data_IF_575409674992
#
_entry.id   IF_575409674992
#
_cell.length_a   1.000
_cell.length_b   1.000
_cell.length_c   1.000
_cell.angle_alpha   90.00
_cell.angle_beta   90.00
_cell.angle_gamma   90.00
#
_symmetry.space_group_name_H-M   'P 1'
#
loop_
_entity.id
_entity.type
_entity.pdbx_description
1 polymer ?
#
# COMPACT_ATOMS: atom_id res chain seq x y z
N UNK A 1 -22.66 -6.41 7.21
CA UNK A 1 -23.98 -5.26 6.32
C UNK A 1 -22.97 -4.84 5.11
N UNK A 2 -23.90 -5.58 4.41
CA UNK A 2 -22.76 -5.15 2.97
C UNK A 2 -23.23 -3.92 2.05
N UNK A 3 -22.11 -3.21 2.01
CA UNK A 3 -22.32 -1.74 1.55
C UNK A 3 -22.36 -2.33 -0.33
N UNK A 4 -23.42 -1.15 -0.90
CA UNK A 4 -23.59 -1.42 -2.45
C UNK A 4 -22.08 -1.27 -2.69
N UNK A 5 -22.01 -1.94 -4.02
CA UNK A 5 -20.45 -1.75 -4.47
C UNK A 5 -21.03 -0.30 -6.22
N UNK A 6 -22.14 0.13 -5.98
CA UNK A 6 -22.20 0.44 -6.71
C UNK A 6 -23.75 2.20 -6.16
N UNK A 7 -23.67 2.98 -6.44
CA UNK A 7 -24.44 3.83 -5.71
C UNK A 7 -24.98 4.98 -7.01
N UNK A 8 -25.94 4.33 -7.87
CA UNK A 8 -27.12 5.22 -8.33
C UNK A 8 -26.76 6.80 -8.78
N UNK A 9 -25.99 7.48 -9.32
CA UNK A 9 -25.93 8.97 -9.19
C UNK A 9 -26.21 9.48 -9.49
N UNK A 10 -27.66 9.27 -10.41
CA UNK A 10 -28.71 10.12 -10.84
C UNK A 10 -29.69 10.70 -10.18
N UNK A 11 -29.64 9.84 -8.57
CA UNK A 11 -30.49 10.00 -7.74
C UNK A 11 -30.17 11.57 -7.16
N UNK A 12 -29.06 12.58 -7.07
CA UNK A 12 -28.46 13.56 -6.56
C UNK A 12 -27.97 13.36 -5.17
N UNK A 13 -26.06 13.88 -5.45
CA UNK A 13 -24.93 13.12 -4.18
C UNK A 13 -25.53 13.23 -3.30
N UNK A 14 -27.00 12.98 -2.45
CA UNK A 14 -27.09 13.08 -1.10
C UNK A 14 -28.18 11.92 -0.88
N UNK A 15 -28.46 11.08 -2.14
CA UNK A 15 -29.28 10.14 -1.90
C UNK A 15 -28.85 9.15 -0.94
N UNK A 16 -29.26 8.63 0.21
CA UNK A 16 -29.46 7.45 1.04
C UNK A 16 -28.66 8.51 2.35
N UNK A 17 -28.53 10.26 1.99
CA UNK A 17 -28.17 10.52 3.41
C UNK A 17 -29.53 10.88 4.13
N UNK A 18 -29.81 11.50 5.32
CA UNK A 18 -30.67 12.00 6.27
C UNK A 18 -30.18 13.41 6.59
N UNK A 19 -30.52 14.75 5.66
CA UNK A 19 -29.74 15.95 6.37
C UNK A 19 -31.19 17.14 7.25
N UNK A 20 -30.70 17.54 8.55
CA UNK A 20 -31.44 17.74 9.00
C UNK A 20 -30.72 19.74 9.66
N UNK A 21 -31.67 20.29 9.57
CA UNK A 21 -30.71 21.70 9.82
C UNK A 21 -31.38 21.56 11.40
N UNK A 22 -30.52 22.65 12.02
CA UNK A 22 -30.59 23.06 13.53
C UNK A 22 -30.25 24.49 13.51
N UNK A 23 -30.16 25.27 14.28
CA UNK A 23 -29.70 26.79 14.68
C UNK A 23 -28.13 26.86 14.89
N UNK A 24 -27.27 25.43 14.73
CA UNK A 24 -25.86 25.62 15.22
C UNK A 24 -25.15 25.36 13.66
N UNK A 25 -25.65 24.68 12.50
CA UNK A 25 -25.55 24.27 11.84
C UNK A 25 -26.57 23.45 10.87
N UNK A 26 -25.77 21.82 10.28
CA UNK A 26 -26.53 20.75 9.61
C UNK A 26 -25.94 19.44 10.04
N UNK A 27 -26.56 18.33 10.64
CA UNK A 27 -26.61 17.03 11.14
C UNK A 27 -26.88 16.86 9.36
N UNK A 28 -25.26 15.55 9.22
CA UNK A 28 -26.04 14.64 8.31
C UNK A 28 -25.66 13.64 8.75
N UNK A 29 -26.30 12.62 8.18
CA UNK A 29 -26.94 11.27 9.00
C UNK A 29 -27.21 10.37 8.07
N UNK A 30 -26.05 8.92 7.84
CA UNK A 30 -25.97 8.00 7.11
C UNK A 30 -26.40 6.93 7.70
N UNK A 31 -27.89 6.67 7.48
CA UNK A 31 -29.07 5.70 8.59
C UNK A 31 -28.42 4.17 8.19
N UNK A 32 -27.81 3.94 6.82
CA UNK A 32 -27.43 2.87 6.71
C UNK A 32 -26.28 2.04 7.61
N UNK A 33 -25.18 3.19 7.78
CA UNK A 33 -24.29 2.88 9.09
C UNK A 33 -24.58 2.58 10.21
N UNK A 34 -25.23 4.09 10.40
CA UNK A 34 -25.99 4.88 11.72
C UNK A 34 -24.53 5.78 11.76
N UNK A 35 -23.98 6.25 10.58
CA UNK A 35 -22.69 7.72 10.75
C UNK A 35 -23.85 8.79 10.76
N UNK A 36 -23.09 9.76 12.05
CA UNK A 36 -23.55 10.98 11.88
C UNK A 36 -22.45 11.80 11.94
N UNK A 37 -22.78 13.19 10.68
CA UNK A 37 -21.86 14.30 11.40
C UNK A 37 -22.64 15.46 11.25
N UNK A 38 -21.47 16.49 12.38
CA UNK A 38 -22.47 18.10 11.63
C UNK A 38 -21.20 18.68 11.49
N UNK A 39 -21.92 19.89 11.02
CA UNK A 39 -21.00 20.62 10.42
C UNK A 39 -21.88 22.19 10.90
N UNK A 40 -21.36 23.71 10.92
CA UNK A 40 -21.39 24.65 10.47
C UNK A 40 -22.47 25.01 9.15
N UNK A 41 -22.90 25.82 8.94
CA UNK A 41 -23.68 26.63 7.49
C UNK A 41 -24.50 25.52 6.70
N UNK A 42 -24.95 25.91 5.52
CA UNK A 42 -25.52 25.08 4.27
C UNK A 42 -25.09 23.79 4.21
N UNK A 43 -26.54 23.42 4.30
CA UNK A 43 -26.50 21.43 3.94
C UNK A 43 -25.21 21.13 2.68
N UNK A 44 -25.28 22.17 1.78
CA UNK A 44 -24.89 21.87 0.70
C UNK A 44 -22.78 21.98 0.51
N UNK A 45 -22.47 22.12 1.37
CA UNK A 45 -20.32 22.62 1.20
C UNK A 45 -20.02 22.50 2.44
N UNK A 46 -19.95 21.22 3.84
CA UNK A 46 -19.15 20.98 4.56
C UNK A 46 -17.82 21.33 4.53
N UNK A 47 -17.42 22.07 5.53
CA UNK A 47 -15.82 22.58 5.56
C UNK A 47 -14.91 21.29 6.58
N UNK A 48 -14.00 20.53 6.05
CA UNK A 48 -12.88 19.93 7.03
C UNK A 48 -13.16 19.94 8.31
N UNK A 49 -12.55 21.20 8.19
CA UNK A 49 -11.94 21.75 10.09
C UNK A 49 -13.22 21.64 10.93
N UNK A 50 -13.79 22.30 10.28
CA UNK A 50 -15.80 22.58 11.44
C UNK A 50 -16.18 21.35 11.47
N UNK A 51 -16.22 19.90 10.58
CA UNK A 51 -16.99 19.22 10.33
C UNK A 51 -16.03 18.41 11.86
N UNK A 52 -14.79 18.48 11.65
CA UNK A 52 -13.98 17.20 12.60
C UNK A 52 -14.06 18.16 13.71
N UNK A 53 -14.39 19.51 14.55
CA UNK A 53 -14.16 20.07 15.16
C UNK A 53 -15.75 19.30 16.23
N UNK A 54 -16.86 19.28 15.54
CA UNK A 54 -18.20 19.19 15.74
C UNK A 54 -18.24 17.26 15.92
N UNK A 55 -17.01 16.33 14.66
CA UNK A 55 -17.42 14.90 14.89
C UNK A 55 -15.96 14.32 15.24
N UNK A 56 -15.65 15.08 16.77
CA UNK A 56 -14.15 14.51 16.88
C UNK A 56 -13.76 13.07 16.43
N UNK A 57 -14.57 12.23 16.07
CA UNK A 57 -14.42 10.71 15.67
C UNK A 57 -14.54 10.44 14.29
N UNK A 58 -14.35 11.69 13.82
CA UNK A 58 -14.48 11.93 12.07
C UNK A 58 -12.23 12.37 12.11
N UNK A 59 -11.90 11.28 11.52
CA UNK A 59 -10.31 11.57 11.10
C UNK A 59 -10.25 11.64 9.22
N UNK A 60 -9.99 13.05 8.41
CA UNK A 60 -9.52 13.18 7.49
C UNK A 60 -8.33 13.29 6.91
N UNK A 61 -8.30 12.02 6.14
CA UNK A 61 -6.65 11.79 5.65
C UNK A 61 -6.45 12.61 4.60
N UNK A 62 -6.36 14.30 4.11
CA UNK A 62 -5.81 14.83 3.42
C UNK A 62 -7.20 15.18 2.78
N UNK A 63 -7.27 15.27 1.16
CA UNK A 63 -8.04 14.89 0.20
C UNK A 63 -8.36 13.67 -0.60
N UNK A 64 -7.25 12.21 -0.19
CA UNK A 64 -7.63 11.28 -0.19
C UNK A 64 -8.65 10.31 0.33
N UNK A 65 -9.22 10.42 1.54
CA UNK A 65 -10.34 10.07 2.24
C UNK A 65 -10.53 10.22 3.84
N UNK A 66 -11.45 9.73 3.88
CA UNK A 66 -11.89 9.92 5.47
C UNK A 66 -11.73 8.34 6.32
N UNK A 67 -12.49 8.66 8.13
CA UNK A 67 -12.55 7.61 8.74
C UNK A 67 -13.10 8.06 9.85
N UNK A 68 -14.47 7.31 10.06
CA UNK A 68 -15.01 7.56 11.74
C UNK A 68 -15.73 5.94 11.89
N UNK A 69 -15.58 5.68 12.95
CA UNK A 69 -15.27 5.17 14.10
C UNK A 69 -14.86 3.65 13.48
N UNK A 70 -16.10 3.32 12.78
CA UNK A 70 -14.82 1.80 12.46
C UNK A 70 -14.98 1.54 10.69
N UNK A 71 -15.81 3.26 10.17
CA UNK A 71 -15.92 2.85 8.87
C UNK A 71 -14.83 4.05 8.29
N UNK A 72 -14.05 3.94 6.97
CA UNK A 72 -13.18 4.16 6.13
C UNK A 72 -12.93 4.43 4.70
N UNK A 73 -12.93 5.42 4.36
CA UNK A 73 -13.42 5.12 2.48
C UNK A 73 -11.92 6.58 2.01
N UNK A 74 -11.68 5.35 1.03
CA UNK A 74 -10.47 6.14 -0.31
C UNK A 74 -10.87 6.50 -1.17
N UNK A 75 -9.96 7.71 -2.08
CA UNK A 75 -10.72 7.93 -3.71
C UNK A 75 -9.19 7.28 -4.11
N UNK A 76 -9.61 6.58 -4.87
CA UNK A 76 -8.86 5.51 -5.84
C UNK A 76 -8.67 5.95 -7.37
N UNK A 77 -7.69 5.77 -7.70
CA UNK A 77 -7.23 5.45 -9.48
C UNK A 77 -7.78 4.86 -10.10
N UNK A 78 -7.64 4.41 -11.13
CA UNK A 78 -7.33 2.94 -12.12
C UNK A 78 -7.70 1.61 -11.55
N UNK A 79 -8.96 1.60 -11.03
CA UNK A 79 -10.11 0.30 -11.39
C UNK A 79 -10.41 -0.08 -12.57
N UNK A 80 -9.66 -1.32 -12.79
CA UNK A 80 -10.16 -2.25 -13.69
C UNK A 80 -11.75 -3.16 -13.92
N UNK A 81 -12.49 -2.85 -12.36
CA UNK A 81 -13.22 -3.59 -11.65
C UNK A 81 -13.52 -3.47 -10.51
N UNK A 82 -15.13 -3.29 -10.07
CA UNK A 82 -15.46 -3.32 -8.84
C UNK A 82 -15.32 -4.74 -8.27
N UNK A 83 -15.23 -4.82 -6.71
CA UNK A 83 -14.69 -5.92 -6.01
C UNK A 83 -15.02 -6.11 -4.83
N UNK A 84 -15.06 -7.01 -3.84
CA UNK A 84 -14.92 -7.64 -2.54
C UNK A 84 -13.89 -7.99 -2.09
N UNK A 85 -13.65 -8.02 -0.86
CA UNK A 85 -12.28 -8.72 -0.09
C UNK A 85 -13.15 -9.12 1.11
N UNK A 86 -13.18 -10.17 2.17
CA UNK A 86 -13.10 -9.68 3.92
C UNK A 86 -11.64 -10.87 4.23
N UNK A 87 -11.55 -9.78 5.37
CA UNK A 87 -9.90 -9.75 6.14
C UNK A 87 -10.92 -10.22 7.82
N UNK A 88 -10.96 -11.48 7.97
CA UNK A 88 -11.85 -11.57 9.36
C UNK A 88 -13.21 -11.55 9.25
N UNK A 89 -13.58 -10.67 9.89
CA UNK A 89 -14.78 -9.52 10.99
C UNK A 89 -14.51 -8.08 9.32
N UNK A 90 -13.53 -7.66 8.96
CA UNK A 90 -13.35 -6.07 8.24
C UNK A 90 -13.65 -6.93 6.76
N UNK A 91 -14.96 -6.20 6.46
CA UNK A 91 -15.29 -6.00 4.79
C UNK A 91 -14.98 -5.23 4.14
N UNK A 92 -13.79 -5.17 2.77
CA UNK A 92 -13.51 -3.92 1.95
C UNK A 92 -14.09 -4.46 0.62
N UNK A 93 -14.48 -3.15 0.12
CA UNK A 93 -15.21 -3.23 -1.23
C UNK A 93 -14.68 -2.00 -2.27
N UNK A 94 -14.52 -2.27 -3.31
CA UNK A 94 -14.12 -1.38 -4.51
C UNK A 94 -15.05 -1.10 -5.39
N UNK A 95 -15.29 0.38 -5.87
CA UNK A 95 -16.78 0.83 -6.53
C UNK A 95 -16.97 2.25 -6.24
N UNK A 96 -17.64 2.46 -6.69
CA UNK A 96 -18.13 4.12 -6.56
C UNK A 96 -17.98 4.74 -5.16
N UNK A 97 -17.79 6.15 -4.78
CA UNK A 97 -17.28 6.84 -3.55
C UNK A 97 -18.99 6.65 -3.12
N UNK A 98 -18.82 6.48 -1.88
CA UNK A 98 -20.60 6.62 -1.55
C UNK A 98 -21.05 8.25 -1.27
N UNK A 99 -22.65 7.85 -1.03
CA UNK A 99 -23.14 9.46 -0.45
C UNK A 99 -22.21 10.38 0.46
N UNK A 100 -21.89 9.65 1.29
CA UNK A 100 -21.21 10.07 2.45
C UNK A 100 -20.00 10.74 2.18
N UNK A 101 -19.29 10.47 1.14
CA UNK A 101 -18.23 10.50 0.67
C UNK A 101 -18.02 11.91 0.18
N UNK A 102 -19.45 11.76 -1.12
CA UNK A 102 -19.63 12.58 -2.31
C UNK A 102 -19.54 14.07 -1.54
N UNK A 103 -20.45 13.98 -0.89
CA UNK A 103 -20.76 14.95 0.09
C UNK A 103 -20.04 15.78 1.06
N UNK A 104 -19.33 14.61 1.42
CA UNK A 104 -17.87 15.26 2.30
C UNK A 104 -17.28 16.24 1.42
N UNK A 105 -16.55 15.49 0.01
CA UNK A 105 -15.49 16.05 -0.75
C UNK A 105 -16.42 16.75 -1.65
N UNK A 106 -17.56 17.29 -2.10
CA UNK A 106 -18.44 17.76 -3.05
C UNK A 106 -17.47 19.33 -3.60
N UNK A 107 -17.48 20.37 -2.37
CA UNK A 107 -16.81 21.68 -1.81
C UNK A 107 -15.44 21.18 -2.58
N UNK A 108 -14.84 20.35 -2.47
CA UNK A 108 -13.65 20.62 -2.69
C UNK A 108 -13.10 20.17 -4.61
N UNK A 109 -14.24 19.04 -4.86
CA UNK A 109 -13.98 18.48 -6.26
C UNK A 109 -14.46 19.51 -7.37
N UNK A 110 -13.75 19.83 -8.55
CA UNK A 110 -14.47 20.30 -10.08
C UNK A 110 -14.60 19.51 -10.62
N UNK A 111 -16.16 19.37 -10.48
CA UNK A 111 -16.83 18.29 -11.87
C UNK A 111 -16.50 18.71 -13.39
N UNK A 112 -15.64 19.92 -13.46
CA UNK A 112 -15.27 19.76 -14.82
C UNK A 112 -13.80 18.70 -15.26
N UNK A 113 -13.53 18.54 -14.66
CA UNK A 113 -11.84 18.22 -14.49
C UNK A 113 -11.78 16.17 -13.62
N UNK A 114 -12.43 16.64 -13.21
CA UNK A 114 -12.51 15.04 -12.11
C UNK A 114 -13.98 14.14 -12.66
N UNK A 115 -14.27 14.71 -13.50
CA UNK A 115 -15.86 13.75 -13.90
C UNK A 115 -16.95 13.95 -13.21
N UNK A 116 -18.19 13.35 -13.18
CA UNK A 116 -18.81 12.88 -12.12
C UNK A 116 -18.57 11.77 -11.19
N UNK A 117 -19.21 12.05 -10.78
CA UNK A 117 -19.10 10.81 -9.03
C UNK A 117 -19.19 9.50 -9.17
N UNK A 118 -19.94 9.21 -10.38
CA UNK A 118 -19.98 7.97 -11.31
C UNK A 118 -18.83 7.45 -11.65
N UNK A 119 -17.96 8.54 -12.21
CA UNK A 119 -16.31 8.25 -12.93
C UNK A 119 -15.60 8.45 -11.99
N UNK A 120 -15.66 8.43 -11.10
CA UNK A 120 -14.37 7.95 -9.77
C UNK A 120 -14.75 6.87 -8.82
N UNK A 121 -13.62 6.11 -8.15
CA UNK A 121 -13.95 4.99 -7.69
C UNK A 121 -12.91 4.94 -6.37
N UNK A 122 -13.17 3.98 -5.28
CA UNK A 122 -13.15 4.03 -3.82
C UNK A 122 -12.47 2.84 -3.24
N UNK A 123 -12.37 3.01 -2.17
CA UNK A 123 -11.86 1.69 -1.64
C UNK A 123 -12.53 1.93 -0.13
N UNK A 124 -13.56 1.17 0.11
CA UNK A 124 -14.45 1.35 1.61
C UNK A 124 -14.11 0.01 2.50
N UNK A 125 -14.00 0.42 3.71
CA UNK A 125 -13.22 -0.34 4.78
C UNK A 125 -14.29 -0.76 5.82
N UNK A 126 -15.15 -0.95 6.23
CA UNK A 126 -16.23 -1.85 7.32
C UNK A 126 -15.41 -2.60 8.32
N UNK A 127 -15.58 -2.01 9.44
CA UNK A 127 -15.25 -3.08 10.53
C UNK A 127 -13.76 -3.24 11.50
N UNK A 128 -12.86 -1.84 10.40
CA UNK A 128 -11.40 -1.98 10.90
C UNK A 128 -11.64 -0.72 12.09
N UNK A 129 -10.64 -0.65 13.48
CA UNK A 129 -9.96 -0.20 14.01
C UNK A 129 -9.65 0.75 13.47
N UNK A 130 -9.50 2.09 13.72
CA UNK A 130 -9.11 3.54 12.80
C UNK A 130 -7.14 3.12 12.60
N UNK A 131 -6.83 2.51 13.96
CA UNK A 131 -5.33 2.24 13.96
C UNK A 131 -4.91 1.12 12.84
N UNK A 132 -5.72 0.40 12.31
CA UNK A 132 -5.81 -0.88 11.42
C UNK A 132 -5.84 -0.35 10.03
N UNK A 133 -6.60 0.62 9.56
CA UNK A 133 -6.80 0.82 8.66
C UNK A 133 -6.28 0.95 7.40
N UNK A 134 -4.91 1.79 7.77
CA UNK A 134 -3.57 1.77 6.28
C UNK A 134 -3.51 0.17 6.04
N UNK A 135 -3.02 -0.92 7.39
CA UNK A 135 -2.80 -2.40 7.12
C UNK A 135 -3.97 -2.72 6.01
N UNK A 136 -5.22 -2.66 6.26
CA UNK A 136 -6.13 -3.21 5.82
C UNK A 136 -5.67 -2.69 4.09
N UNK A 137 -5.89 -1.65 4.11
CA UNK A 137 -5.94 -1.02 2.80
C UNK A 137 -4.77 -1.47 1.85
N UNK A 138 -3.50 -1.67 2.34
CA UNK A 138 -2.40 -2.36 1.60
C UNK A 138 -2.81 -3.61 1.75
N UNK A 139 -3.34 -4.12 2.58
CA UNK A 139 -3.46 -6.24 1.99
C UNK A 139 -4.39 -6.01 1.04
N UNK A 140 -5.66 -5.15 0.92
CA UNK A 140 -6.78 -5.40 0.13
C UNK A 140 -6.19 -4.60 -1.34
N UNK A 141 -5.21 -4.11 -1.39
CA UNK A 141 -4.58 -3.38 -2.87
C UNK A 141 -3.69 -4.56 -3.14
N UNK A 142 -3.02 -5.20 -2.43
CA UNK A 142 -2.38 -6.78 -2.95
C UNK A 142 -3.26 -7.51 -3.26
N UNK A 143 -4.23 -7.77 -2.73
CA UNK A 143 -5.53 -8.69 -3.09
C UNK A 143 -6.07 -8.19 -4.21
N UNK A 144 -6.30 -7.39 -4.19
CA UNK A 144 -6.93 -6.63 -5.87
C UNK A 144 -5.72 -6.91 -7.10
N UNK A 145 -4.78 -6.75 -7.06
CA UNK A 145 -3.80 -6.98 -7.98
C UNK A 145 -3.31 -8.23 -7.95
N UNK A 146 -3.34 -8.98 -7.19
CA UNK A 146 -3.79 -10.41 -7.55
C UNK A 146 -4.58 -11.09 -8.30
N UNK A 147 -5.81 -10.64 -7.91
CA UNK A 147 -6.98 -11.12 -8.82
C UNK A 147 -6.52 -9.99 -10.39
N UNK A 148 -6.55 -8.87 -10.30
CA UNK A 148 -6.93 -7.80 -11.83
C UNK A 148 -5.49 -7.43 -12.58
N UNK A 149 -4.76 -8.21 -11.90
CA UNK A 149 -3.11 -7.50 -12.41
C UNK A 149 -3.13 -6.08 -12.50
N UNK A 150 -3.76 -5.35 -11.63
CA UNK A 150 -3.60 -4.07 -11.32
C UNK A 150 -3.45 -3.56 -10.24
N UNK A 151 -2.70 -2.47 -9.65
CA UNK A 151 -2.25 -2.31 -8.26
C UNK A 151 -3.07 -0.61 -8.12
N UNK A 152 -4.02 -0.85 -7.49
CA UNK A 152 -4.81 0.60 -7.25
C UNK A 152 -4.39 1.28 -6.41
N UNK A 153 -4.30 3.09 -6.91
CA UNK A 153 -3.51 4.08 -6.43
C UNK A 153 -4.37 4.94 -5.96
N UNK A 154 -4.03 5.27 -4.47
CA UNK A 154 -4.81 6.32 -4.10
C UNK A 154 -4.23 7.01 -4.98
N UNK A 155 -6.02 8.56 -5.03
CA UNK A 155 -5.99 9.27 -5.70
C UNK A 155 -6.31 10.43 -4.55
N UNK A 156 -6.32 11.82 -5.06
CA UNK A 156 -6.31 13.17 -4.43
C UNK A 156 -7.70 14.00 -5.42
N UNK A 157 -8.30 14.69 -4.75
CA UNK A 157 -9.47 15.45 -4.86
C UNK A 157 -8.28 17.09 -5.26
N UNK A 158 -7.84 17.29 -6.19
CA UNK A 158 -7.05 18.17 -6.66
C UNK A 158 -7.42 19.72 -6.77
N UNK A 159 -6.70 20.42 -5.43
CA UNK A 159 -7.26 22.07 -5.32
C UNK A 159 -6.48 22.48 -6.71
N UNK A 160 -7.46 23.19 -7.93
CA UNK A 160 -7.29 23.83 -8.77
C UNK A 160 -5.97 24.78 -9.01
N UNK A 161 -4.84 24.91 -8.95
CA UNK A 161 -4.31 26.23 -8.74
C UNK A 161 -4.51 27.07 -10.79
N UNK A 162 -5.62 28.10 -10.25
CA UNK A 162 -5.71 28.32 -11.77
C UNK A 162 -4.38 29.31 -12.48
N UNK A 163 -3.29 29.09 -11.71
CA UNK A 163 -2.03 29.54 -13.06
C UNK A 163 -1.50 28.84 -14.06
N UNK A 164 -1.48 27.42 -13.78
CA UNK A 164 -0.61 26.30 -14.24
C UNK A 164 -1.63 26.18 -15.68
N UNK A 165 -2.58 26.13 -16.30
CA UNK A 165 -3.37 25.55 -16.76
C UNK A 165 -3.84 26.17 -17.90
N UNK A 166 -3.57 27.05 -19.00
CA UNK A 166 -3.37 27.32 -20.14
C UNK A 166 -3.18 26.53 -21.46
N UNK A 167 -2.23 25.39 -20.70
CA UNK A 167 -1.94 24.14 -21.85
C UNK A 167 -2.15 22.99 -21.61
N UNK A 168 -3.28 22.00 -22.05
CA UNK A 168 -3.45 20.36 -22.70
C UNK A 168 -4.98 20.84 -22.27
N UNK A 169 -5.59 20.29 -23.39
CA UNK A 169 -6.72 19.49 -23.71
C UNK A 169 -6.72 18.43 -24.15
N UNK A 170 -6.80 17.12 -23.91
CA UNK A 170 -7.10 16.30 -24.63
C UNK A 170 -8.25 15.19 -24.10
N UNK A 171 -9.56 14.68 -24.41
CA UNK A 171 -10.34 13.84 -24.08
C UNK A 171 -10.01 12.14 -24.33
N UNK A 172 -10.31 11.39 -23.40
CA UNK A 172 -10.57 9.98 -24.02
C UNK A 172 -11.86 9.28 -22.85
N UNK A 173 -12.17 8.64 -23.60
CA UNK A 173 -13.57 7.42 -22.77
C UNK A 173 -13.87 6.72 -22.10
N UNK A 174 -14.57 5.86 -21.35
CA UNK A 174 -14.52 4.41 -20.66
C UNK A 174 -15.33 3.49 -20.65
N UNK A 175 -15.75 2.59 -20.97
CA UNK A 175 -16.68 1.21 -20.81
C UNK A 175 -16.13 -0.21 -19.82
N UNK A 176 -17.76 -0.02 -19.37
CA UNK A 176 -17.63 -0.92 -17.79
C UNK A 176 -18.05 -2.12 -17.93
N UNK A 177 -17.45 -2.90 -17.53
CA UNK A 177 -18.35 -4.53 -16.86
C UNK A 177 -18.06 -5.05 -15.19
N UNK A 178 -19.18 -5.73 -14.85
CA UNK A 178 -19.07 -5.96 -13.76
C UNK A 178 -19.11 -7.57 -13.81
N UNK A 179 -18.46 -8.67 -12.73
CA UNK A 179 -19.02 -9.55 -12.31
C UNK A 179 -17.96 -10.44 -10.99
N UNK A 180 -18.76 -11.47 -10.40
CA UNK A 180 -18.45 -11.33 -9.31
C UNK A 180 -18.00 -12.18 -8.11
N UNK A 181 -17.28 -11.41 -7.03
CA UNK A 181 -17.80 -12.39 -5.93
C UNK A 181 -16.39 -13.01 -5.37
N UNK A 182 -15.06 -13.46 -4.58
CA UNK A 182 -14.32 -14.36 -4.62
C UNK A 182 -13.75 -14.51 -2.53
N UNK A 183 -13.34 -15.72 -2.75
CA UNK A 183 -13.09 -16.62 -1.31
C UNK A 183 -12.25 -15.66 -0.61
N UNK A 184 -12.42 -15.71 1.22
CA UNK A 184 -11.36 -14.98 1.99
C UNK A 184 -10.06 -16.06 2.17
N UNK A 185 -9.36 -14.74 3.25
CA UNK A 185 -7.88 -15.40 3.77
C UNK A 185 -7.93 -14.74 5.51
N UNK A 186 -8.12 -15.50 6.45
CA UNK A 186 -8.52 -15.10 7.94
C UNK A 186 -7.52 -14.43 7.96
N UNK A 187 -6.12 -13.94 7.69
CA UNK A 187 -5.29 -13.91 7.98
C UNK A 187 -3.87 -12.63 7.48
N UNK A 188 -4.26 -11.53 7.61
CA UNK A 188 -3.28 -10.56 7.01
C UNK A 188 -1.77 -10.51 7.44
N UNK A 189 -0.93 -9.72 6.64
CA UNK A 189 0.41 -9.30 7.49
C UNK A 189 0.05 -8.17 7.44
N UNK A 190 0.74 -8.21 9.00
CA UNK A 190 0.59 -6.92 9.90
C UNK A 190 1.89 -5.68 10.01
N UNK A 191 2.92 -6.02 9.37
CA UNK A 191 4.11 -5.31 9.45
C UNK A 191 4.11 -4.15 8.36
N UNK A 192 3.43 -2.88 8.68
CA UNK A 192 2.96 -1.54 8.28
C UNK A 192 3.98 -1.46 7.37
N UNK A 193 5.66 -1.53 7.97
CA UNK A 193 6.56 -0.61 7.23
C UNK A 193 7.04 -1.44 5.67
N UNK A 194 7.14 -2.74 6.18
CA UNK A 194 7.33 -3.36 5.01
C UNK A 194 6.45 -3.38 3.64
N UNK A 195 5.00 -3.43 4.36
CA UNK A 195 4.29 -3.33 3.57
C UNK A 195 4.12 -2.23 2.69
N UNK A 196 4.20 -1.32 3.19
CA UNK A 196 4.68 0.40 2.24
C UNK A 196 5.71 0.45 1.63
N UNK A 197 6.97 0.06 2.08
CA UNK A 197 8.13 -0.34 1.02
C UNK A 197 7.65 -1.32 0.01
N UNK A 198 6.64 -2.29 -0.24
CA UNK A 198 6.55 -2.95 -1.34
C UNK A 198 5.48 -2.51 -2.24
N UNK A 199 4.67 -1.62 -1.66
CA UNK A 199 3.52 -0.69 -2.04
C UNK A 199 4.01 0.09 -3.33
N UNK A 200 5.35 1.00 -3.04
CA UNK A 200 5.80 1.89 -3.38
C UNK A 200 6.78 1.71 -4.28
N UNK A 201 7.46 0.01 -3.66
CA UNK A 201 8.09 -0.56 -4.68
C UNK A 201 7.54 -0.60 -6.39
N UNK A 202 6.33 -1.20 -5.98
CA UNK A 202 5.18 -1.75 -7.34
C UNK A 202 4.76 -0.38 -8.17
N UNK A 203 4.50 0.66 -7.23
CA UNK A 203 3.94 2.18 -8.03
C UNK A 203 5.26 2.80 -8.53
N UNK A 204 6.18 2.51 -8.27
CA UNK A 204 7.80 3.15 -8.97
C UNK A 204 7.98 2.99 -10.30
N UNK A 205 7.98 4.26 -10.86
CA UNK A 205 7.79 4.25 -12.91
C UNK A 205 9.76 3.54 -12.69
N UNK A 206 10.21 4.19 -11.97
CA UNK A 206 11.93 3.89 -11.81
C UNK A 206 11.89 2.95 -11.64
N UNK A 207 13.08 2.14 -12.27
CA UNK A 207 12.99 0.65 -11.65
C UNK A 207 14.51 0.63 -10.33
N UNK A 208 14.94 1.82 -10.20
CA UNK A 208 16.32 1.88 -9.46
C UNK A 208 15.35 2.08 -8.27
N UNK A 209 14.51 2.74 -7.91
CA UNK A 209 13.64 3.40 -7.01
C UNK A 209 12.90 2.26 -6.66
N UNK A 210 12.42 1.22 -6.92
CA UNK A 210 11.58 0.28 -7.18
C UNK A 210 12.44 -0.78 -5.82
N UNK A 211 13.68 -1.10 -6.97
CA UNK A 211 14.83 -1.77 -6.58
C UNK A 211 15.17 -1.58 -5.12
N UNK A 212 15.40 -0.17 -4.44
CA UNK A 212 15.87 -0.45 -3.30
C UNK A 212 14.38 0.05 -2.43
N UNK A 213 13.24 -0.07 -2.80
CA UNK A 213 12.22 -0.07 -1.82
C UNK A 213 11.81 -1.94 -1.20
N UNK A 214 12.07 -2.57 -2.90
CA UNK A 214 11.85 -4.19 -2.13
C UNK A 214 13.00 -4.51 -1.11
N UNK A 215 14.35 -4.19 -1.90
CA UNK A 215 15.60 -4.03 -0.56
C UNK A 215 15.01 -3.84 0.78
N UNK A 216 14.60 -2.73 0.76
CA UNK A 216 14.15 -2.20 2.39
C UNK A 216 13.34 -3.18 2.60
N UNK A 217 12.63 -4.02 2.29
CA UNK A 217 11.57 -5.15 3.22
C UNK A 217 12.88 -6.33 3.24
N UNK A 218 13.64 -6.45 2.58
CA UNK A 218 14.83 -7.88 3.14
C UNK A 218 15.43 -7.41 4.27
N UNK A 219 15.98 -5.90 4.28
CA UNK A 219 16.42 -5.06 5.19
C UNK A 219 15.55 -5.50 6.49
N UNK A 220 14.48 -5.00 6.44
CA UNK A 220 13.55 -5.39 7.70
C UNK A 220 13.71 -6.89 7.94
N UNK A 221 13.31 -7.39 7.52
CA UNK A 221 13.07 -8.96 7.85
C UNK A 221 14.44 -9.97 8.09
N UNK A 222 15.44 -9.54 7.27
CA UNK A 222 16.65 -9.60 7.83
C UNK A 222 17.18 -9.22 9.55
N UNK A 223 16.74 -7.91 9.77
CA UNK A 223 16.93 -7.15 11.10
C UNK A 223 16.09 -8.30 12.35
N UNK A 224 14.82 -8.06 12.00
CA UNK A 224 13.85 -9.04 12.55
C UNK A 224 14.62 -10.54 12.96
N UNK A 225 14.70 -11.25 11.93
CA UNK A 225 15.67 -12.60 12.05
C UNK A 225 16.69 -12.66 12.75
N UNK A 226 17.64 -11.54 13.05
CA UNK A 226 18.66 -11.27 13.55
C UNK A 226 18.28 -10.75 15.31
N UNK A 227 17.36 -9.88 15.19
CA UNK A 227 16.25 -9.90 16.65
C UNK A 227 15.86 -10.88 17.35
N UNK A 228 15.59 -11.75 16.56
CA UNK A 228 14.70 -13.27 16.98
C UNK A 228 15.90 -14.11 17.11
N UNK A 229 16.73 -14.42 16.41
CA UNK A 229 18.20 -14.71 16.59
C UNK A 229 18.71 -14.96 18.24
N UNK A 230 18.69 -13.57 18.34
CA UNK A 230 19.80 -13.07 19.73
C UNK A 230 18.12 -12.77 20.97
N UNK A 231 16.92 -12.59 20.85
CA UNK A 231 15.61 -13.17 21.23
C UNK A 231 15.80 -14.64 22.28
N UNK A 232 16.44 -15.82 21.23
CA UNK A 232 16.63 -16.95 21.60
C UNK A 232 17.53 -17.11 22.23
N UNK A 233 18.71 -16.86 21.59
CA UNK A 233 19.98 -16.86 22.52
C UNK A 233 19.84 -16.53 23.93
N UNK A 234 19.16 -15.30 24.36
CA UNK A 234 19.10 -14.93 25.26
C UNK A 234 18.07 -16.01 26.39
N UNK A 235 17.02 -16.43 26.21
CA UNK A 235 16.44 -17.36 26.86
C UNK A 235 16.86 -18.75 26.90
N UNK A 236 18.01 -19.24 26.38
CA UNK A 236 18.56 -20.40 26.35
C UNK A 236 19.44 -20.88 27.71
N UNK A 237 18.86 -21.46 28.54
CA UNK A 237 19.00 -21.67 29.73
C UNK A 237 20.29 -22.72 29.86
N UNK A 238 20.36 -22.93 28.56
CA UNK A 238 21.56 -24.01 28.51
C UNK A 238 23.27 -23.40 28.07
N UNK A 239 22.88 -22.15 27.24
CA UNK A 239 23.81 -21.36 27.01
C UNK A 239 24.77 -20.61 28.65
N UNK A 240 25.89 -21.07 28.60
CA UNK A 240 26.56 -20.37 29.92
C UNK A 240 26.73 -18.52 29.45
N UNK A 241 26.61 -17.32 30.09
CA UNK A 241 27.47 -16.58 30.27
C UNK A 241 28.64 -16.20 29.01
N UNK A 242 29.64 -16.63 29.10
CA UNK A 242 30.77 -16.41 28.43
C UNK A 242 30.21 -17.16 27.14
N UNK A 243 29.64 -18.33 26.55
CA UNK A 243 28.77 -18.36 25.32
C UNK A 243 27.87 -17.80 24.75
N UNK A 244 27.30 -17.28 25.53
CA UNK A 244 26.43 -16.56 25.69
C UNK A 244 27.26 -14.71 24.93
N UNK A 245 28.13 -14.29 25.28
CA UNK A 245 28.95 -12.95 25.09
C UNK A 245 29.48 -13.56 23.76
N UNK A 246 30.34 -14.57 23.30
CA UNK A 246 30.38 -15.43 22.37
C UNK A 246 29.59 -15.43 20.69
N UNK A 247 28.43 -16.00 21.69
CA UNK A 247 27.83 -16.33 20.35
C UNK A 247 26.72 -15.20 19.89
N UNK A 248 26.45 -13.98 21.03
CA UNK A 248 26.09 -12.46 20.42
C UNK A 248 27.02 -11.92 19.71
N UNK A 249 28.35 -12.21 19.60
CA UNK A 249 29.56 -10.92 18.92
C UNK A 249 29.68 -11.95 17.88
N UNK A 250 29.53 -12.82 17.85
CA UNK A 250 29.24 -13.52 16.23
C UNK A 250 27.75 -13.26 15.56
N UNK A 251 27.32 -12.93 16.03
CA UNK A 251 25.68 -12.58 15.65
C UNK A 251 25.94 -11.15 15.22
N UNK A 252 26.25 -10.14 16.05
CA UNK A 252 26.54 -8.65 16.16
C UNK A 252 27.80 -8.58 15.12
N UNK A 253 28.96 -9.36 15.36
CA UNK A 253 30.17 -9.02 14.39
C UNK A 253 30.11 -8.95 12.72
N UNK A 254 28.63 -9.95 12.52
CA UNK A 254 28.26 -10.11 10.86
C UNK A 254 28.00 -8.55 10.57
N UNK A 255 28.35 -8.55 9.28
CA UNK A 255 28.56 -7.44 8.35
C UNK A 255 26.61 -7.47 8.03
N UNK A 256 26.21 -6.03 7.71
CA UNK A 256 24.83 -6.34 7.35
C UNK A 256 24.60 -7.20 6.15
N UNK A 257 25.62 -7.17 5.00
CA UNK A 257 25.67 -7.77 4.33
C UNK A 257 25.41 -9.50 4.29
N UNK A 258 25.81 -9.74 5.24
CA UNK A 258 25.75 -11.30 6.22
C UNK A 258 24.43 -11.82 6.64
N UNK A 259 23.46 -10.92 6.89
CA UNK A 259 22.37 -10.59 7.31
C UNK A 259 21.16 -10.98 6.26
N UNK A 260 21.75 -10.08 5.07
CA UNK A 260 20.52 -10.32 3.72
C UNK A 260 21.12 -11.11 2.87
N UNK A 261 22.40 -11.83 3.27
CA UNK A 261 22.73 -13.55 2.22
C UNK A 261 21.95 -14.21 3.16
N UNK A 262 22.21 -14.86 3.93
CA UNK A 262 21.29 -15.37 4.94
C UNK A 262 19.63 -15.75 4.37
N UNK A 263 19.02 -14.14 4.70
CA UNK A 263 17.61 -14.17 4.08
C UNK A 263 17.51 -14.55 3.26
N UNK A 264 18.47 -13.91 1.87
CA UNK A 264 18.19 -14.82 0.51
C UNK A 264 18.41 -15.93 0.13
N UNK A 265 19.37 -16.26 1.07
CA UNK A 265 19.58 -18.13 0.74
C UNK A 265 18.67 -18.75 1.41
N UNK A 266 17.50 -18.30 2.08
CA UNK A 266 16.41 -19.12 2.63
C UNK A 266 15.54 -18.80 1.95
N UNK A 267 14.94 -17.52 1.48
CA UNK A 267 14.02 -17.47 0.47
C UNK A 267 13.85 -18.07 -1.21
N UNK A 268 15.55 -18.10 -1.94
CA UNK A 268 15.60 -18.33 -3.04
C UNK A 268 15.02 -19.65 -3.63
N UNK A 269 14.38 -19.80 -4.53
CA UNK A 269 13.94 -20.60 -5.28
C UNK A 269 14.42 -21.47 -6.41
N UNK A 270 14.73 -22.70 -7.13
CA UNK A 270 15.54 -23.01 -7.69
C UNK A 270 15.40 -22.22 -8.96
N UNK A 271 13.77 -21.84 -9.31
CA UNK A 271 13.17 -21.19 -10.47
C UNK A 271 14.22 -19.53 -10.47
N UNK A 272 13.99 -18.91 -9.74
CA UNK A 272 14.63 -17.50 -9.08
C UNK A 272 16.14 -17.63 -9.36
N UNK A 273 16.71 -18.56 -9.32
CA UNK A 273 18.50 -18.51 -9.26
C UNK A 273 18.72 -18.82 -10.73
N UNK A 274 17.83 -19.35 -11.52
CA UNK A 274 18.06 -20.20 -12.80
C UNK A 274 17.93 -18.89 -13.92
N UNK A 275 16.62 -18.04 -13.45
CA UNK A 275 16.50 -16.84 -13.89
C UNK A 275 17.81 -15.15 -13.72
N UNK A 276 18.03 -15.59 -12.45
CA UNK A 276 19.19 -14.65 -12.19
C UNK A 276 20.15 -14.99 -12.99
N UNK A 277 20.73 -16.37 -12.95
CA UNK A 277 22.17 -16.59 -14.06
C UNK A 277 21.20 -16.70 -15.30
N UNK A 278 20.06 -16.69 -15.86
CA UNK A 278 19.70 -16.55 -16.88
C UNK A 278 20.10 -15.41 -17.64
N UNK A 279 19.59 -14.15 -16.83
CA UNK A 279 19.18 -12.70 -16.87
C UNK A 279 21.21 -11.74 -16.90
N UNK A 280 22.15 -13.11 -16.74
CA UNK A 280 23.81 -13.00 -16.19
C UNK A 280 23.99 -12.05 -14.65
N UNK A 281 22.66 -11.77 -13.59
CA UNK A 281 22.61 -10.93 -12.53
C UNK A 281 23.76 -11.90 -11.88
N UNK A 282 24.00 -13.31 -11.92
CA UNK A 282 24.55 -13.97 -11.05
C UNK A 282 25.78 -15.38 -12.21
N UNK A 283 26.77 -15.17 -11.81
CA UNK A 283 27.83 -16.29 -13.03
C UNK A 283 27.24 -17.67 -12.57
N UNK A 284 26.60 -17.86 -11.96
CA UNK A 284 25.76 -19.66 -11.71
C UNK A 284 24.76 -19.45 -10.35
N UNK A 285 23.72 -20.58 -10.76
CA UNK A 285 22.27 -20.95 -9.92
C UNK A 285 23.21 -21.24 -8.61
N UNK A 286 23.37 -20.25 -7.64
CA UNK A 286 24.20 -20.74 -6.57
C UNK A 286 23.70 -19.46 -5.91
N UNK A 287 22.65 -19.77 -4.22
CA UNK A 287 22.24 -18.90 -3.36
C UNK A 287 22.75 -17.86 -2.49
N UNK A 288 23.98 -18.52 -2.27
CA UNK A 288 25.06 -17.64 -1.83
C UNK A 288 25.48 -16.10 -2.76
N UNK A 289 25.32 -16.59 -3.73
CA UNK A 289 26.11 -15.88 -4.87
C UNK A 289 24.87 -14.80 -5.10
N UNK A 290 23.60 -15.43 -5.29
CA UNK A 290 22.71 -14.48 -5.70
C UNK A 290 22.44 -13.24 -4.18
N UNK A 291 22.33 -13.92 -3.17
CA UNK A 291 22.52 -12.73 -1.45
C UNK A 291 23.71 -11.76 -2.14
N UNK A 292 25.13 -12.20 -2.41
CA UNK A 292 25.79 -11.22 -2.57
C UNK A 292 26.04 -10.01 -3.46
N UNK A 293 25.54 -10.53 -5.00
CA UNK A 293 25.44 -9.99 -5.85
C UNK A 293 24.30 -8.77 -5.36
N UNK A 294 22.72 -9.45 -4.84
CA UNK A 294 22.01 -8.15 -4.54
C UNK A 294 22.37 -7.53 -3.41
N UNK A 295 23.72 -7.71 -2.59
CA UNK A 295 23.85 -6.52 -1.86
C UNK A 295 24.88 -5.79 -2.50
N UNK A 296 25.54 -5.97 -3.62
CA UNK A 296 26.34 -5.39 -4.59
C UNK A 296 25.84 -4.13 -5.41
N UNK A 297 24.56 -4.73 -5.84
CA UNK A 297 23.78 -3.98 -6.70
C UNK A 297 23.41 -2.96 -6.09
N UNK A 298 22.84 -3.18 -5.12
CA UNK A 298 22.32 -1.96 -3.64
C UNK A 298 23.04 -1.03 -3.25
N UNK A 299 24.26 -1.29 -2.78
CA UNK A 299 25.29 -0.38 -3.20
C UNK A 299 25.77 0.31 -4.52
N UNK A 300 25.51 -0.01 -5.45
CA UNK A 300 26.37 0.43 -6.60
C UNK A 300 24.92 0.86 -7.25
N UNK A 301 23.93 1.43 -6.56
CA UNK A 301 22.65 2.53 -6.77
C UNK A 301 22.75 3.35 -5.62
N UNK A 302 22.45 2.89 -4.65
CA UNK A 302 23.00 3.84 -3.46
C UNK A 302 24.26 4.86 -3.17
N UNK A 303 25.48 4.12 -3.69
CA UNK A 303 26.57 4.82 -3.51
C UNK A 303 27.27 5.35 -5.05
N UNK A 304 26.08 5.38 -6.17
CA UNK A 304 26.63 6.13 -7.32
C UNK A 304 27.34 7.34 -7.50
N UNK A 305 27.30 8.03 -6.48
CA UNK A 305 27.79 9.44 -6.46
C UNK A 305 28.96 9.70 -6.33
N UNK A 306 29.95 8.58 -5.67
CA UNK A 306 31.37 9.17 -5.45
C UNK A 306 32.35 7.76 -5.35
N UNK A 307 32.05 6.36 -5.90
CA UNK A 307 32.70 5.41 -5.21
C UNK A 307 33.68 5.05 -7.24
N UNK A 308 35.25 5.29 -7.05
CA UNK A 308 35.84 4.73 -8.58
C UNK A 308 36.07 3.37 -8.65
N UNK A 309 35.48 2.82 -7.28
CA UNK A 309 36.04 0.87 -7.24
C UNK A 309 34.57 0.44 -8.04
N UNK A 310 33.37 0.37 -8.21
CA UNK A 310 31.83 -0.07 -8.72
C UNK A 310 31.73 0.64 -9.85
N UNK A 311 31.47 0.18 -11.02
CA UNK A 311 31.15 0.84 -12.30
C UNK A 311 29.60 0.83 -11.66
N UNK A 312 29.00 2.67 -11.75
CA UNK A 312 28.22 2.98 -11.64
C UNK A 312 27.20 2.06 -12.98
N UNK A 313 26.17 1.32 -12.10
CA UNK A 313 24.73 0.67 -13.10
C UNK A 313 24.32 1.76 -13.58
N UNK A 314 24.69 2.59 -14.72
CA UNK A 314 23.50 3.79 -15.18
C UNK A 314 23.21 2.98 -16.41
N UNK A 315 21.88 2.64 -16.63
CA UNK A 315 21.19 2.66 -17.99
C UNK A 315 21.11 3.27 -19.27
N UNK A 316 21.55 2.69 -20.58
CA UNK A 316 21.66 3.47 -21.45
C UNK A 316 19.90 4.27 -21.67
N UNK A 317 20.01 5.23 -22.17
CA UNK A 317 18.59 5.87 -21.95
C UNK A 317 18.27 5.32 -23.52
N UNK A 318 18.93 5.02 -24.96
CA UNK A 318 18.29 4.16 -25.91
C UNK A 318 18.30 2.80 -25.52
N UNK A 319 18.77 2.16 -24.86
CA UNK A 319 18.54 0.79 -24.27
C UNK A 319 17.30 0.49 -23.33
N UNK A 320 16.74 -0.80 -23.51
CA UNK A 320 15.89 -1.20 -22.33
C UNK A 320 16.96 -1.50 -21.18
N UNK A 321 16.79 -0.41 -19.93
CA UNK A 321 17.06 -1.59 -18.92
C UNK A 321 17.24 -2.55 -18.56
N UNK A 322 18.00 -3.69 -19.02
CA UNK A 322 17.43 -4.86 -18.75
C UNK A 322 17.60 -5.49 -17.60
N UNK A 323 18.85 -4.77 -17.20
CA UNK A 323 19.93 -5.84 -15.95
C UNK A 323 18.98 -4.86 -14.61
N UNK A 324 18.91 -3.70 -14.44
CA UNK A 324 17.87 -3.54 -13.35
C UNK A 324 16.69 -3.38 -13.58
N UNK A 325 15.87 -3.68 -14.23
CA UNK A 325 14.53 -4.63 -14.52
C UNK A 325 14.46 -5.88 -14.13
N UNK A 326 15.62 -6.49 -14.20
CA UNK A 326 15.53 -7.98 -14.28
C UNK A 326 16.31 -7.98 -12.43
N UNK A 327 17.04 -6.96 -11.75
CA UNK A 327 17.18 -7.17 -10.13
C UNK A 327 15.51 -6.84 -9.83
N UNK A 328 14.85 -5.72 -10.46
CA UNK A 328 13.77 -5.23 -9.77
C UNK A 328 12.61 -6.68 -9.31
N UNK A 329 12.79 -7.48 -10.64
CA UNK A 329 11.87 -8.91 -10.74
C UNK A 329 12.23 -10.00 -9.46
N UNK A 330 13.85 -10.27 -9.20
CA UNK A 330 14.41 -10.77 -8.32
C UNK A 330 13.62 -10.34 -7.03
N UNK A 331 14.34 -8.75 -7.08
CA UNK A 331 14.00 -8.49 -5.18
C UNK A 331 12.57 -8.25 -4.83
N UNK A 332 11.16 -7.88 -6.32
CA UNK A 332 10.30 -8.49 -6.14
C UNK A 332 9.85 -9.88 -5.67
N UNK A 333 10.14 -10.63 -6.25
CA UNK A 333 9.76 -11.96 -5.67
C UNK A 333 10.02 -12.33 -4.47
N UNK A 334 11.40 -11.70 -4.12
CA UNK A 334 11.89 -12.17 -3.06
C UNK A 334 11.41 -11.60 -1.62
N UNK A 335 11.07 -10.56 -1.52
CA UNK A 335 10.04 -9.31 -0.62
C UNK A 335 8.75 -10.04 -0.47
N UNK A 336 8.00 -10.31 -1.31
CA UNK A 336 6.99 -10.96 -1.80
C UNK A 336 7.34 -12.22 -0.60
N UNK A 337 8.13 -13.28 -0.97
CA UNK A 337 8.36 -14.57 -0.27
C UNK A 337 8.65 -13.74 1.24
N UNK A 338 9.08 -12.77 1.71
CA UNK A 338 9.70 -12.45 2.75
C UNK A 338 8.53 -11.72 3.53
N UNK A 339 7.39 -11.03 3.03
CA UNK A 339 6.07 -11.00 3.78
C UNK A 339 5.53 -11.64 4.17
N UNK A 340 5.14 -13.49 2.84
CA UNK A 340 4.76 -14.42 3.27
C UNK A 340 5.08 -15.26 4.62
N UNK A 341 6.11 -14.76 4.34
CA UNK A 341 6.93 -16.34 5.21
C UNK A 341 7.22 -15.15 6.57
N UNK A 342 7.82 -14.22 6.81
CA UNK A 342 8.20 -13.90 7.83
C UNK A 342 6.94 -12.37 8.77
N UNK A 343 6.31 -11.95 8.17
CA UNK A 343 5.02 -10.96 8.81
C UNK A 343 4.41 -12.00 10.14
N UNK A 344 4.73 -10.98 10.78
CA UNK A 344 3.71 -11.08 11.77
C UNK A 344 2.24 -11.36 11.52
N UNK A 345 1.57 -11.73 11.64
CA UNK A 345 0.19 -12.12 11.26
C UNK A 345 -0.70 -11.42 11.84
N UNK A 346 -1.67 -10.10 11.74
CA UNK A 346 -2.55 -10.56 11.96
C UNK A 346 -4.19 -10.80 11.93
N UNK A 347 -5.38 -11.59 12.89
CA UNK A 347 -5.93 -11.79 13.04
C UNK A 347 -7.61 -10.87 13.08
N UNK A 348 -8.16 -10.03 12.10
CA UNK A 348 -9.09 -9.10 12.40
C UNK A 348 -10.22 -9.74 12.51
N UNK A 349 -10.62 -9.78 14.05
CA UNK A 349 -11.72 -10.19 14.71
C UNK A 349 -13.20 -9.22 15.03
#
# INVERSE_FOLDING_TARGET
>A
MKIPLVFDGRQGDTAGLTIGADADGSTVNWPELGISISHKGTADEPDFSDVGERTPQLRIHGRTGLTIDNYSEFLLQDLMSMDEFRFGSVEVSFGHPTPLFRYMFERYRHRKYMGEWSDLTSCRILGAHPDDVELVLLNAFNKYEERHDVLPQPSEILEFDWVAWEASDEEETEEEEEEEGAVFDPAIPSDVEPLRCFFYAKSAADPAAACIQFYRVLEFYAFLSLTRSLSALRRDANVSDREFLFKSAQLLSKDEQSSIVRLVVELSTKELLDFAAGEGLITRSDRSLLGSSLYQFRNSIVHAKQDQRAPVTVDSIIGSSSTTKAWKRVLQQLAQKALGKHSSVRHLT
#
